data_IF_473326617084
#
_entry.id   IF_473326617084
#
_cell.length_a   1.000
_cell.length_b   1.000
_cell.length_c   1.000
_cell.angle_alpha   90.00
_cell.angle_beta   90.00
_cell.angle_gamma   90.00
#
_symmetry.space_group_name_H-M   'P 1'
#
loop_
_entity.id
_entity.type
_entity.pdbx_description
1 polymer ?
#
# COMPACT_ATOMS: atom_id res chain seq x y z
N UNK A 1 17.77 8.02 -0.22
CA UNK A 1 16.61 7.52 -0.72
C UNK A 1 15.90 7.97 -1.72
N UNK A 2 16.50 6.92 -3.22
CA UNK A 2 15.57 7.77 -3.83
C UNK A 2 14.20 6.34 -3.98
N UNK A 3 13.13 7.04 -4.24
CA UNK A 3 11.98 6.54 -4.38
C UNK A 3 11.03 6.82 -5.29
N UNK A 4 10.62 5.64 -5.84
CA UNK A 4 10.38 6.12 -7.29
C UNK A 4 8.78 5.49 -7.05
N UNK A 5 7.59 6.24 -7.67
CA UNK A 5 6.57 5.87 -7.44
C UNK A 5 5.71 5.25 -8.97
N UNK A 6 4.84 4.63 -8.87
CA UNK A 6 4.18 4.40 -10.11
C UNK A 6 2.73 3.36 -9.52
N UNK A 7 1.90 4.06 -10.27
CA UNK A 7 0.63 3.77 -10.24
C UNK A 7 -0.09 2.78 -11.46
N UNK A 8 -0.44 1.46 -10.93
CA UNK A 8 -0.87 0.14 -11.68
C UNK A 8 -2.77 0.14 -11.29
N UNK A 9 -3.02 0.12 -12.89
CA UNK A 9 -4.60 -0.62 -12.53
C UNK A 9 -4.96 -1.93 -11.85
N UNK A 10 -5.56 -2.53 -11.30
CA UNK A 10 -5.79 -3.71 -10.37
C UNK A 10 -6.06 -4.49 -10.97
N UNK A 11 -5.84 -5.92 -11.22
CA UNK A 11 -4.47 -6.60 -10.83
C UNK A 11 -3.62 -6.11 -11.33
N UNK A 12 -2.16 -6.49 -11.39
CA UNK A 12 -1.61 -6.11 -11.77
C UNK A 12 -0.86 -7.19 -12.59
N UNK A 13 -1.07 -7.18 -13.93
CA UNK A 13 -0.82 -8.24 -15.00
C UNK A 13 0.68 -8.14 -15.14
N UNK A 14 1.84 -7.29 -15.59
CA UNK A 14 2.95 -6.74 -15.56
C UNK A 14 3.28 -6.21 -14.71
N UNK A 15 4.58 -6.77 -14.16
CA UNK A 15 5.07 -5.70 -13.43
C UNK A 15 7.09 -5.78 -13.86
N UNK A 16 7.22 -4.22 -13.76
CA UNK A 16 8.32 -4.29 -14.90
C UNK A 16 9.64 -5.06 -13.86
N UNK A 17 10.59 -5.86 -14.85
CA UNK A 17 11.48 -6.95 -14.37
C UNK A 17 12.78 -6.24 -13.81
N UNK A 18 12.92 -4.69 -13.74
CA UNK A 18 13.41 -4.03 -12.85
C UNK A 18 13.45 -4.15 -11.62
N UNK A 19 12.14 -3.90 -11.32
CA UNK A 19 11.71 -3.93 -10.01
C UNK A 19 12.15 -5.17 -8.82
N UNK A 20 13.37 -5.54 -8.64
CA UNK A 20 14.17 -6.35 -7.80
C UNK A 20 13.82 -4.95 -6.45
N UNK A 21 12.42 -5.94 -5.70
CA UNK A 21 12.11 -5.19 -4.98
C UNK A 21 12.52 -6.13 -3.48
N UNK A 22 13.79 -5.68 -2.55
CA UNK A 22 13.24 -5.82 -0.73
C UNK A 22 12.38 -5.35 -0.10
N UNK A 23 12.08 -4.33 -0.03
CA UNK A 23 10.85 -4.03 0.88
C UNK A 23 9.92 -2.88 -0.21
N UNK A 24 8.77 -2.95 0.07
CA UNK A 24 7.67 -2.19 -0.98
C UNK A 24 7.00 -1.60 -0.29
N UNK A 25 6.83 -0.46 -0.10
CA UNK A 25 5.12 0.14 0.66
C UNK A 25 4.10 0.20 -0.75
N UNK A 26 2.61 0.04 -0.32
CA UNK A 26 1.91 0.15 -1.46
C UNK A 26 0.63 0.49 -0.51
N UNK A 27 -0.29 1.60 -1.68
CA UNK A 27 -1.49 1.81 -0.88
C UNK A 27 -2.54 1.26 -2.05
N UNK A 28 -3.64 0.70 -1.70
CA UNK A 28 -4.96 0.28 -2.19
C UNK A 28 -5.89 1.37 -2.44
N UNK A 29 -6.79 1.79 -3.37
CA UNK A 29 -7.99 2.94 -3.28
C UNK A 29 -8.62 2.45 -4.15
N UNK A 30 -9.91 2.42 -4.00
CA UNK A 30 -10.81 3.20 -5.00
C UNK A 30 -10.85 4.47 -5.77
N UNK A 31 -11.36 4.50 -7.57
CA UNK A 31 -11.38 5.34 -7.87
C UNK A 31 -12.23 6.74 -7.25
N UNK A 32 -12.87 6.46 -6.03
CA UNK A 32 -13.84 7.71 -5.70
C UNK A 32 -13.04 8.18 -4.34
N UNK A 33 -11.78 7.03 -4.12
CA UNK A 33 -10.87 7.41 -3.06
C UNK A 33 -11.46 7.49 -1.39
N UNK A 34 -12.70 6.97 -1.58
CA UNK A 34 -13.88 6.46 -0.58
C UNK A 34 -13.03 5.63 0.59
N UNK A 35 -12.44 4.61 0.29
CA UNK A 35 -11.39 3.87 0.98
C UNK A 35 -9.46 3.50 0.71
N UNK A 36 -8.91 3.45 1.60
CA UNK A 36 -7.63 3.25 1.55
C UNK A 36 -7.03 2.02 2.05
N UNK A 37 -6.11 1.58 1.88
CA UNK A 37 -5.36 0.79 2.26
C UNK A 37 -4.08 0.84 2.25
N UNK A 38 -3.03 0.64 3.23
CA UNK A 38 -1.63 1.01 3.14
C UNK A 38 -0.97 -0.30 3.62
N UNK A 39 0.02 -0.94 2.58
CA UNK A 39 0.65 -2.17 3.60
C UNK A 39 2.57 -2.34 3.14
N UNK A 40 2.89 -3.42 3.44
CA UNK A 40 4.09 -3.46 2.47
C UNK A 40 4.50 -4.76 2.61
N UNK A 41 4.97 -5.06 1.03
CA UNK A 41 5.51 -6.68 0.56
C UNK A 41 6.96 -6.52 -0.12
N UNK A 42 7.46 -7.83 -0.13
CA UNK A 42 7.93 -8.12 -1.34
C UNK A 42 7.87 -8.59 -2.35
N UNK A 43 6.76 -9.35 -2.66
CA UNK A 43 6.42 -9.24 -3.90
C UNK A 43 4.34 -8.34 -4.60
N UNK A 44 4.98 -7.30 -5.11
CA UNK A 44 3.60 -6.21 -5.43
C UNK A 44 2.85 -7.29 -6.43
N UNK A 45 3.32 -8.18 -6.92
CA UNK A 45 2.47 -9.30 -8.48
C UNK A 45 1.72 -9.97 -7.00
N UNK A 46 2.28 -10.88 -6.38
CA UNK A 46 1.73 -11.63 -5.42
C UNK A 46 0.90 -10.92 -4.48
N UNK A 47 1.03 -10.12 -4.21
CA UNK A 47 0.35 -9.28 -3.13
C UNK A 47 -1.03 -8.52 -4.20
N UNK A 48 -1.14 -7.83 -5.42
CA UNK A 48 -2.07 -7.36 -6.09
C UNK A 48 -3.14 -8.85 -6.32
N UNK A 49 -2.54 -10.09 -6.91
CA UNK A 49 -3.77 -11.43 -7.05
C UNK A 49 -4.18 -11.60 -5.38
N UNK A 50 -3.67 -11.91 -4.24
CA UNK A 50 -4.06 -11.91 -3.47
C UNK A 50 -4.93 -10.91 -2.78
N UNK A 51 -5.12 -9.70 -3.10
CA UNK A 51 -6.13 -8.92 -2.68
C UNK A 51 -7.45 -8.72 -3.42
N UNK A 52 -6.81 -8.99 -5.20
CA UNK A 52 -7.85 -9.02 -6.45
C UNK A 52 -8.87 -10.35 -5.41
N UNK A 53 -8.53 -11.31 -5.30
CA UNK A 53 -8.77 -12.12 -4.77
C UNK A 53 -9.84 -12.43 -3.51
N UNK A 54 -9.62 -11.80 -2.80
CA UNK A 54 -10.07 -11.00 -1.31
C UNK A 54 -11.35 -10.08 -1.29
N UNK A 55 -12.10 -11.19 -0.71
CA UNK A 55 -13.66 -10.67 -1.05
C UNK A 55 -13.85 -9.31 -0.38
N UNK A 56 -13.32 -9.21 0.67
CA UNK A 56 -13.19 -7.97 1.43
C UNK A 56 -12.83 -6.75 0.96
N UNK A 57 -11.75 -7.05 0.21
CA UNK A 57 -11.40 -5.81 -0.54
C UNK A 57 -11.72 -5.25 -2.21
N UNK A 58 -12.46 -6.15 -2.56
CA UNK A 58 -13.00 -6.26 -4.13
C UNK A 58 -13.65 -4.37 -3.98
N UNK A 59 -13.49 -3.45 -3.07
CA UNK A 59 -13.96 -2.39 -3.57
C UNK A 59 -12.55 -1.10 -4.22
N UNK A 60 -11.08 -2.02 -4.03
CA UNK A 60 -10.18 -1.24 -4.36
C UNK A 60 -9.63 -1.81 -5.72
N UNK A 61 -9.77 -0.92 -6.59
CA UNK A 61 -9.38 -0.93 -8.32
C UNK A 61 -8.25 0.09 -8.86
N UNK A 62 -7.12 0.40 -7.43
CA UNK A 62 -5.98 0.89 -7.93
C UNK A 62 -5.14 0.48 -6.50
N UNK A 63 -3.44 0.44 -7.31
CA UNK A 63 -2.89 0.49 -6.35
C UNK A 63 -1.42 1.42 -6.45
N UNK A 64 -1.08 2.29 -5.99
CA UNK A 64 0.17 2.59 -5.76
C UNK A 64 1.08 2.10 -5.33
N UNK A 65 2.90 2.40 -5.74
CA UNK A 65 3.63 1.54 -5.15
C UNK A 65 4.76 2.45 -5.14
N UNK A 66 5.12 2.68 -3.96
CA UNK A 66 6.58 2.98 -3.54
C UNK A 66 7.78 1.87 -3.48
N UNK A 67 8.50 2.05 -4.03
CA UNK A 67 9.79 1.14 -4.34
C UNK A 67 11.15 1.66 -4.66
N UNK A 68 12.10 1.14 -4.18
CA UNK A 68 13.49 2.18 -3.98
C UNK A 68 14.43 0.68 -3.22
N UNK A 69 15.75 0.83 -4.02
CA UNK A 69 17.10 -0.40 -3.83
C UNK A 69 17.29 -0.21 -2.39
N UNK A 70 17.04 1.19 -1.79
CA UNK A 70 17.27 1.00 -0.31
C UNK A 70 16.40 0.86 0.63
N UNK A 71 14.98 0.29 -0.08
CA UNK A 71 14.18 0.40 0.89
C UNK A 71 13.75 -1.04 1.66
N UNK A 72 14.64 -1.40 2.61
CA UNK A 72 15.03 -2.52 3.46
C UNK A 72 13.30 -2.87 4.21
N UNK A 73 13.55 -3.51 5.15
CA UNK A 73 12.12 -3.50 5.98
C UNK A 73 12.21 -2.59 7.22
N UNK A 74 13.03 -1.97 7.42
CA UNK A 74 12.93 -0.91 8.50
C UNK A 74 12.29 0.49 8.06
N UNK A 75 13.09 0.70 6.82
CA UNK A 75 12.74 1.53 6.24
C UNK A 75 11.37 1.81 5.33
N UNK A 76 10.88 0.84 5.32
CA UNK A 76 9.36 0.37 5.20
C UNK A 76 8.57 0.50 5.62
N UNK A 77 8.67 -0.09 7.00
CA UNK A 77 7.59 0.27 8.37
C UNK A 77 7.48 2.12 8.90
N UNK A 78 8.99 2.39 8.54
CA UNK A 78 8.95 3.65 9.45
C UNK A 78 8.07 4.76 7.56
N UNK A 79 8.38 4.24 6.93
CA UNK A 79 7.42 4.55 5.59
C UNK A 79 6.44 4.58 5.84
N UNK A 80 5.44 3.72 5.54
CA UNK A 80 4.08 2.92 5.64
C UNK A 80 3.60 3.84 7.47
N UNK A 81 4.23 3.75 8.53
CA UNK A 81 4.03 4.94 9.32
C UNK A 81 3.57 6.24 9.37
N UNK A 82 4.71 6.73 8.78
CA UNK A 82 4.50 8.42 8.09
C UNK A 82 3.40 8.76 7.26
N UNK A 83 3.00 7.52 6.40
CA UNK A 83 2.17 8.08 5.46
C UNK A 83 0.37 7.41 6.00
N UNK A 84 0.87 6.50 6.58
CA UNK A 84 -0.65 6.67 7.71
C UNK A 84 -0.66 7.44 8.83
N UNK A 85 0.39 8.65 9.43
CA UNK A 85 0.24 9.56 10.00
C UNK A 85 -0.23 11.22 9.40
N UNK A 86 0.30 10.82 8.17
CA UNK A 86 -0.07 11.68 7.25
C UNK A 86 -1.83 12.08 6.37
N UNK A 87 -1.89 10.80 6.23
CA UNK A 87 -3.72 10.82 5.61
C UNK A 87 -4.38 10.88 7.09
N UNK A 88 -4.17 10.43 8.11
CA UNK A 88 -5.26 10.65 9.56
C UNK A 88 -4.80 12.16 9.66
N UNK A 89 -4.08 12.90 9.65
CA UNK A 89 -3.61 14.29 10.02
C UNK A 89 -4.25 15.09 8.68
N UNK A 90 -4.58 14.87 7.42
CA UNK A 90 -4.92 14.98 6.50
C UNK A 90 -6.65 15.48 6.84
N UNK A 91 -7.50 14.69 7.13
CA UNK A 91 -8.74 14.55 7.12
C UNK A 91 -9.56 13.70 6.45
N UNK A 92 -9.08 13.89 5.65
CA UNK A 92 -9.92 13.02 4.30
C UNK A 92 -10.48 11.78 4.47
N UNK A 93 -9.73 11.22 5.15
CA UNK A 93 -10.20 9.65 5.95
C UNK A 93 -10.28 9.73 7.04
N UNK A 94 -11.86 9.23 7.71
CA UNK A 94 -12.22 8.54 8.78
C UNK A 94 -11.30 7.26 9.26
N UNK A 95 -11.17 6.82 10.27
CA UNK A 95 -10.56 6.00 10.79
C UNK A 95 -11.05 4.28 10.36
N UNK A 96 -12.45 4.27 9.84
CA UNK A 96 -13.41 2.83 9.43
C UNK A 96 -12.83 3.06 7.92
N UNK A 97 -12.22 4.39 7.23
CA UNK A 97 -12.20 4.01 5.72
C UNK A 97 -10.32 3.57 5.44
N UNK A 98 -9.52 3.73 6.86
CA UNK A 98 -8.32 2.95 6.61
C UNK A 98 -8.58 2.19 7.15
N UNK A 99 -7.87 0.93 6.00
CA UNK A 99 -7.87 -0.68 6.43
C UNK A 99 -6.46 -0.71 6.62
N UNK A 100 -5.84 -0.99 7.93
CA UNK A 100 -4.19 -1.15 8.22
C UNK A 100 -4.27 -2.30 8.75
N UNK A 101 -3.68 -3.48 8.86
CA UNK A 101 -3.26 -5.04 10.10
C UNK A 101 -3.24 -4.31 11.54
N UNK A 102 -1.91 -3.00 11.34
CA UNK A 102 -1.22 -2.68 12.19
C UNK A 102 -2.41 -1.29 13.03
N UNK A 103 -3.13 -1.00 12.52
CA UNK A 103 -4.12 0.11 12.75
C UNK A 103 -5.12 -0.64 14.18
N UNK A 104 -5.28 -1.78 14.26
CA UNK A 104 -5.76 -2.50 15.12
C UNK A 104 -5.01 -2.99 16.23
N UNK A 105 -3.69 -3.04 16.20
CA UNK A 105 -3.13 -3.69 17.06
C UNK A 105 -2.31 -2.62 17.78
N UNK A 106 -2.57 -0.80 18.30
CA UNK A 106 -2.56 -0.11 19.18
C UNK A 106 -3.96 0.44 19.03
N UNK A 107 -4.79 -0.45 19.90
CA UNK A 107 -5.68 0.04 20.95
C UNK A 107 -5.18 -0.40 22.21
N UNK A 108 -5.02 1.29 23.56
CA UNK A 108 -4.60 0.67 24.27
C UNK A 108 -5.31 0.10 25.38
#
# INVERSE_FOLDING_TARGET
IKVANKEFKFPIKELPEHLHLKSTVYILFDNDKTQIYIGITTSVKTRSVDHFNDVRKKGFDKMLVFSGVELDEAIARGVESKLLKLILADGKYSRSQIINSRLNQNIP
#
